data_IF_607493478646
#
_entry.id   IF_607493478646
#
_cell.length_a   1.000
_cell.length_b   1.000
_cell.length_c   1.000
_cell.angle_alpha   90.00
_cell.angle_beta   90.00
_cell.angle_gamma   90.00
#
_symmetry.space_group_name_H-M   'P 1'
#
loop_
_entity.id
_entity.type
_entity.pdbx_description
1 polymer ?
#
# COMPACT_ATOMS: atom_id res chain seq x y z
N UNK A 1 -23.55 5.23 -5.22
CA UNK A 1 -22.65 4.90 -6.02
C UNK A 1 -21.86 3.61 -6.19
N UNK A 2 -22.27 3.08 -7.83
CA UNK A 2 -22.28 2.07 -8.43
C UNK A 2 -20.66 1.32 -7.96
N UNK A 3 -19.76 1.34 -7.34
CA UNK A 3 -18.59 0.74 -7.10
C UNK A 3 -18.83 -0.91 -7.45
N UNK A 4 -18.01 -1.60 -8.40
CA UNK A 4 -18.39 -2.53 -8.94
C UNK A 4 -16.85 -3.64 -8.39
N UNK A 5 -17.64 -4.34 -6.59
CA UNK A 5 -16.64 -4.46 -6.09
C UNK A 5 -15.63 -5.95 -6.20
N UNK A 6 -14.91 -6.23 -6.72
CA UNK A 6 -14.43 -8.14 -6.63
C UNK A 6 -14.78 -8.84 -5.81
N UNK A 7 -15.49 -9.90 -5.63
CA UNK A 7 -15.62 -11.21 -5.56
C UNK A 7 -14.40 -11.60 -4.89
N UNK A 8 -13.30 -11.27 -5.15
CA UNK A 8 -11.46 -11.47 -4.09
C UNK A 8 -11.32 -10.56 -3.60
N UNK A 9 -12.26 -9.20 -3.30
CA UNK A 9 -12.15 -8.59 -2.36
C UNK A 9 -11.89 -8.60 -0.89
N UNK A 10 -10.90 -8.28 -0.21
CA UNK A 10 -11.06 -8.64 1.39
C UNK A 10 -11.82 -8.01 2.03
N UNK A 11 -12.38 -8.29 3.28
CA UNK A 11 -13.73 -7.50 3.92
C UNK A 11 -13.17 -5.93 4.40
N UNK A 12 -12.59 -5.98 4.73
CA UNK A 12 -11.47 -4.37 5.34
C UNK A 12 -12.18 -3.37 3.82
N UNK A 13 -11.66 -4.00 2.49
CA UNK A 13 -12.12 -2.86 1.37
C UNK A 13 -13.71 -2.02 1.52
N UNK A 14 -14.54 -2.85 1.84
CA UNK A 14 -16.31 -2.76 2.10
C UNK A 14 -16.06 -1.64 3.31
N UNK A 15 -15.37 -1.70 4.42
CA UNK A 15 -15.47 -1.02 5.43
C UNK A 15 -14.63 0.72 4.25
N UNK A 16 -13.61 0.47 3.90
CA UNK A 16 -13.05 1.44 2.81
C UNK A 16 -13.79 2.50 2.65
N UNK A 17 -14.89 1.78 1.50
CA UNK A 17 -15.85 2.16 0.60
C UNK A 17 -16.76 2.88 1.33
N UNK A 18 -17.72 2.22 2.21
CA UNK A 18 -18.76 2.86 3.14
C UNK A 18 -18.48 3.67 4.07
N UNK A 19 -17.18 4.05 4.65
CA UNK A 19 -16.59 4.81 5.48
C UNK A 19 -16.66 6.28 4.53
N UNK A 20 -16.56 6.70 3.59
CA UNK A 20 -15.83 7.48 2.46
C UNK A 20 -17.76 8.59 2.70
N UNK A 21 -18.75 7.64 2.82
CA UNK A 21 -20.36 8.33 3.11
C UNK A 21 -20.45 8.96 4.34
N UNK A 22 -19.63 8.75 5.33
CA UNK A 22 -19.71 9.57 6.58
C UNK A 22 -19.07 10.69 6.78
N UNK A 23 -18.14 10.60 5.55
CA UNK A 23 -17.37 12.07 5.41
C UNK A 23 -17.43 13.02 4.68
N UNK A 24 -17.39 14.32 4.96
CA UNK A 24 -17.45 16.10 4.01
C UNK A 24 -16.12 15.92 3.31
N UNK A 25 -16.44 16.92 2.55
CA UNK A 25 -15.15 17.81 1.79
C UNK A 25 -14.23 18.06 2.79
N UNK A 26 -13.32 18.00 2.86
CA UNK A 26 -11.90 18.40 4.11
C UNK A 26 -12.05 17.82 4.89
N UNK A 27 -12.88 16.59 5.14
CA UNK A 27 -13.00 15.80 6.71
C UNK A 27 -11.03 14.68 6.31
N UNK A 28 -10.94 15.13 7.15
CA UNK A 28 -9.70 13.61 7.28
C UNK A 28 -10.01 12.21 7.91
N UNK A 29 -9.69 10.95 7.43
CA UNK A 29 -9.35 10.33 8.07
C UNK A 29 -7.75 9.33 7.94
N UNK A 30 -8.38 7.95 9.13
CA UNK A 30 -6.87 7.46 9.25
C UNK A 30 -7.38 5.93 8.83
N UNK A 31 -6.44 5.16 8.03
CA UNK A 31 -7.03 3.32 7.96
C UNK A 31 -6.01 2.85 8.25
N UNK A 32 -5.81 1.89 9.02
CA UNK A 32 -5.15 0.81 9.30
C UNK A 32 -5.55 -0.37 8.86
N UNK A 33 -4.73 -0.71 7.64
CA UNK A 33 -5.56 -2.13 6.70
C UNK A 33 -3.91 -2.89 7.00
N UNK A 34 -4.16 -4.24 6.63
CA UNK A 34 -3.15 -5.05 5.76
C UNK A 34 -2.25 -4.17 4.32
N UNK A 35 -1.37 -4.54 3.99
CA UNK A 35 -1.14 -3.88 2.93
C UNK A 35 -1.33 -4.11 1.56
N UNK A 36 -1.71 -5.58 1.62
CA UNK A 36 -1.54 -6.58 0.26
C UNK A 36 -2.52 -5.82 -0.60
N UNK A 37 -3.42 -4.79 -0.34
CA UNK A 37 -3.72 -4.34 -1.97
C UNK A 37 -2.89 -3.43 -2.84
N UNK A 38 -1.59 -3.34 -2.36
CA UNK A 38 -0.46 -2.24 -2.58
C UNK A 38 0.08 -3.28 -3.80
N UNK A 39 -0.02 -4.42 -4.03
CA UNK A 39 0.31 -5.61 -4.71
C UNK A 39 -0.27 -6.28 -5.64
N UNK A 40 -1.89 -6.45 -5.40
CA UNK A 40 -2.53 -7.39 -5.45
C UNK A 40 -3.65 -6.98 -6.55
N UNK A 41 -4.30 -8.02 -7.87
CA UNK A 41 -4.75 -7.39 -8.50
C UNK A 41 -6.32 -6.49 -8.25
N UNK A 42 -7.17 -7.28 -6.91
CA UNK A 42 -7.98 -6.74 -6.33
C UNK A 42 -7.45 -5.14 -5.66
N UNK A 43 -6.42 -5.08 -5.76
CA UNK A 43 -6.02 -3.84 -5.30
C UNK A 43 -6.29 -2.66 -6.06
N UNK A 44 -6.38 -2.75 -7.31
CA UNK A 44 -6.17 -2.06 -8.16
C UNK A 44 -7.50 -1.01 -8.22
N UNK A 45 -8.82 -1.12 -7.88
CA UNK A 45 -9.86 -1.20 -7.82
C UNK A 45 -9.85 -0.20 -6.43
N UNK A 46 -9.49 -0.51 -5.38
CA UNK A 46 -9.40 -0.07 -4.03
C UNK A 46 -8.22 1.31 -4.19
N UNK A 47 -6.86 1.07 -4.98
CA UNK A 47 -5.81 2.01 -5.58
C UNK A 47 -7.01 3.38 -6.03
N UNK A 48 -7.92 3.12 -7.44
CA UNK A 48 -8.47 4.07 -8.05
C UNK A 48 -9.50 4.52 -7.49
N UNK A 49 -10.20 4.05 -6.12
CA UNK A 49 -10.82 4.90 -5.29
C UNK A 49 -10.32 5.63 -4.19
N UNK A 50 -9.38 5.35 -3.65
CA UNK A 50 -8.54 6.25 -2.87
C UNK A 50 -8.28 7.26 -3.61
N UNK A 51 -7.73 6.99 -4.74
CA UNK A 51 -7.32 8.44 -5.70
C UNK A 51 -8.69 9.16 -6.41
N UNK A 52 -9.57 8.73 -6.22
CA UNK A 52 -11.25 9.64 -6.75
C UNK A 52 -11.61 10.51 -5.73
N UNK A 53 -11.64 9.63 -4.54
CA UNK A 53 -12.52 10.28 -3.70
C UNK A 53 -11.56 10.93 -2.43
N UNK A 54 -10.31 10.59 -2.49
CA UNK A 54 -9.58 11.23 -1.53
C UNK A 54 -7.91 12.26 -1.99
N UNK A 55 -7.66 13.22 -0.95
CA UNK A 55 -5.93 13.62 -1.48
C UNK A 55 -5.69 12.81 -0.10
N UNK A 56 -4.45 11.93 -0.78
CA UNK A 56 -3.59 11.12 0.02
C UNK A 56 -2.35 12.16 0.41
N UNK A 57 -2.84 11.86 1.48
CA UNK A 57 -1.15 12.62 2.23
C UNK A 57 -0.18 12.14 3.04
N UNK A 58 -0.44 10.77 3.23
CA UNK A 58 0.76 9.56 3.44
C UNK A 58 -0.04 8.65 3.22
N UNK A 59 0.62 7.30 3.28
CA UNK A 59 0.81 5.99 3.01
C UNK A 59 1.94 5.57 4.10
N UNK A 60 1.93 4.62 5.41
CA UNK A 60 2.70 4.41 6.29
C UNK A 60 2.81 2.90 6.21
N UNK A 61 3.71 2.44 5.60
CA UNK A 61 3.95 0.86 6.06
C UNK A 61 5.25 0.48 7.27
N UNK A 62 4.64 -0.42 8.12
CA UNK A 62 6.01 -1.07 9.24
C UNK A 62 6.44 -1.97 8.69
N UNK A 63 8.15 -2.09 9.13
CA UNK A 63 8.66 -3.37 8.94
C UNK A 63 8.28 -4.16 9.65
N UNK A 64 7.40 -5.50 9.70
CA UNK A 64 7.27 -6.50 10.51
C UNK A 64 7.84 -7.14 10.99
N UNK A 65 9.53 -6.93 10.95
CA UNK A 65 10.41 -7.76 11.19
C UNK A 65 10.62 -6.77 12.64
N UNK A 66 11.28 -5.48 12.81
CA UNK A 66 11.20 -4.81 13.77
C UNK A 66 10.63 -3.63 13.85
N UNK A 67 9.45 -3.41 13.38
CA UNK A 67 8.33 -2.29 13.94
C UNK A 67 6.97 -2.92 14.09
N UNK A 68 6.47 -4.38 14.66
CA UNK A 68 5.88 -5.38 14.76
C UNK A 68 4.19 -4.38 15.41
N UNK A 69 3.53 -4.07 15.08
CA UNK A 69 2.26 -3.39 15.22
C UNK A 69 1.17 -4.18 15.94
N UNK A 70 1.49 -5.61 15.40
CA UNK A 70 0.57 -6.90 16.02
C UNK A 70 1.19 -7.83 16.34
N UNK A 71 1.14 -7.88 17.71
CA UNK A 71 2.36 -9.56 18.36
C UNK A 71 1.88 -10.69 17.80
N UNK A 72 0.96 -10.96 17.18
CA UNK A 72 0.97 -12.36 16.47
C UNK A 72 0.12 -12.28 15.28
N UNK A 73 0.20 -11.21 14.25
CA UNK A 73 0.04 -11.45 13.15
C UNK A 73 1.20 -11.31 12.33
N UNK A 74 1.36 -12.08 11.05
CA UNK A 74 2.35 -12.00 10.39
C UNK A 74 2.01 -11.27 9.05
N UNK A 75 1.14 -10.06 9.37
CA UNK A 75 1.17 -9.21 8.45
C UNK A 75 1.34 -7.66 8.47
N UNK A 76 1.99 -7.33 7.21
CA UNK A 76 2.25 -6.01 7.07
C UNK A 76 0.98 -4.67 7.26
N UNK A 77 1.71 -4.20 8.07
CA UNK A 77 0.32 -3.18 8.43
C UNK A 77 0.87 -1.55 7.42
N UNK A 78 -0.20 -1.10 7.19
CA UNK A 78 -0.17 0.14 6.56
C UNK A 78 -1.41 1.05 7.19
N UNK A 79 -1.07 2.19 7.27
CA UNK A 79 -1.57 3.65 7.66
C UNK A 79 -1.96 4.05 6.32
N UNK A 80 -3.16 4.66 6.37
CA UNK A 80 -3.34 5.32 4.73
C UNK A 80 -4.17 6.83 5.49
N UNK A 81 -3.32 7.90 5.09
CA UNK A 81 -3.65 9.21 5.91
C UNK A 81 -4.36 10.22 4.53
N UNK A 82 -5.76 10.56 4.71
CA UNK A 82 -6.33 10.68 3.85
C UNK A 82 -7.16 11.96 4.17
N UNK A 83 -7.70 12.85 3.07
CA UNK A 83 -8.51 13.77 3.43
C UNK A 83 -9.59 13.81 2.34
N UNK A 84 -10.61 13.54 2.66
CA UNK A 84 -12.15 13.76 2.11
C UNK A 84 -12.08 14.88 0.82
N UNK A 85 -12.07 14.70 -0.41
CA UNK A 85 -12.10 15.44 -1.53
C UNK A 85 -12.93 14.88 -2.60
N UNK A 86 -13.40 15.96 -3.73
CA UNK A 86 -13.59 15.50 -4.85
C UNK A 86 -13.41 16.21 -6.17
N UNK A 87 -12.40 17.16 -5.95
CA UNK A 87 -11.48 17.92 -6.86
C UNK A 87 -9.91 17.10 -7.02
N UNK A 88 -9.56 17.05 -7.77
CA UNK A 88 -8.20 16.25 -8.24
C UNK A 88 -7.39 17.22 -7.58
N UNK A 89 -6.52 16.38 -6.80
CA UNK A 89 -5.75 16.85 -5.90
C UNK A 89 -4.36 16.84 -6.24
N UNK A 90 -3.71 18.48 -6.58
CA UNK A 90 -2.46 18.50 -7.10
C UNK A 90 -1.45 18.31 -5.39
N UNK A 91 -1.16 17.60 -5.00
CA UNK A 91 -0.60 17.41 -3.40
C UNK A 91 0.54 16.26 -3.79
N UNK A 92 1.25 16.17 -2.74
CA UNK A 92 2.04 15.39 -2.76
C UNK A 92 2.14 13.99 -1.88
N UNK A 93 1.53 12.61 -2.01
CA UNK A 93 1.82 11.60 -1.36
C UNK A 93 3.31 11.11 -0.74
N UNK A 94 3.01 11.38 0.52
CA UNK A 94 4.46 10.64 1.19
C UNK A 94 4.10 9.21 1.16
N UNK A 95 4.92 8.45 0.56
CA UNK A 95 5.39 7.07 1.26
C UNK A 95 6.17 6.82 2.23
N UNK A 96 5.83 6.53 3.58
CA UNK A 96 7.02 6.16 4.10
C UNK A 96 7.16 5.22 4.77
N UNK A 97 8.68 4.01 5.00
CA UNK A 97 8.51 3.14 5.19
C UNK A 97 9.23 3.19 6.64
N UNK A 98 8.79 2.46 7.67
CA UNK A 98 9.40 2.24 8.95
C UNK A 98 9.88 1.25 9.38
N UNK A 99 11.07 1.18 9.59
CA UNK A 99 12.60 0.04 9.66
C UNK A 99 12.41 0.13 11.68
N UNK A 100 12.47 1.08 11.60
CA UNK A 100 12.45 1.00 13.40
C UNK A 100 11.30 1.89 14.11
N UNK A 101 11.70 1.50 15.51
CA UNK A 101 10.09 2.28 16.76
C UNK A 101 10.89 3.48 16.59
N UNK A 102 9.45 4.34 15.89
CA UNK A 102 9.79 5.52 16.30
C UNK A 102 8.70 6.40 17.13
N UNK A 103 8.87 7.06 17.68
CA UNK A 103 7.30 8.29 18.51
C UNK A 103 6.61 8.71 17.36
N UNK A 104 5.31 8.93 18.05
CA UNK A 104 4.10 9.05 17.76
C UNK A 104 4.47 10.50 17.23
N UNK A 105 5.40 11.40 17.81
CA UNK A 105 5.36 13.01 17.65
C UNK A 105 6.13 13.06 16.46
N UNK A 106 7.05 12.56 16.12
CA UNK A 106 7.83 11.76 14.49
C UNK A 106 7.44 11.59 13.74
N UNK A 107 6.59 10.56 14.11
CA UNK A 107 5.84 10.24 12.58
C UNK A 107 4.87 11.02 12.28
N UNK A 108 4.60 11.86 13.40
CA UNK A 108 3.10 12.69 13.09
C UNK A 108 3.94 14.14 12.12
N UNK A 109 5.06 14.51 12.23
CA UNK A 109 5.69 15.39 11.80
C UNK A 109 6.29 14.68 10.51
N UNK A 110 6.55 13.79 10.15
CA UNK A 110 7.02 13.04 8.33
C UNK A 110 5.82 12.94 7.87
N UNK A 111 4.56 12.20 8.64
CA UNK A 111 3.05 12.83 7.49
C UNK A 111 2.79 13.92 7.43
N UNK A 112 2.82 14.90 8.18
CA UNK A 112 2.19 16.10 7.43
C UNK A 112 3.68 17.53 7.03
N UNK A 113 4.50 16.83 7.10
CA UNK A 113 5.69 17.90 6.33
C UNK A 113 7.30 17.13 6.18
N UNK A 114 7.64 15.72 6.14
CA UNK A 114 8.59 15.03 6.48
C UNK A 114 9.27 15.35 5.32
N UNK A 115 10.56 15.75 4.97
CA UNK A 115 11.54 16.14 3.86
C UNK A 115 11.52 14.33 2.87
N UNK A 116 11.92 13.90 1.90
CA UNK A 116 12.16 13.04 0.94
C UNK A 116 13.58 12.53 1.77
N UNK A 117 13.94 11.60 1.75
CA UNK A 117 15.43 10.53 1.91
C UNK A 117 15.40 9.47 3.12
N UNK A 118 16.46 9.29 3.22
CA UNK A 118 16.74 8.32 4.39
C UNK A 118 16.71 9.14 5.34
N UNK A 119 15.83 8.59 6.55
CA UNK A 119 16.11 8.90 8.39
C UNK A 119 16.56 7.54 9.31
N UNK A 120 17.03 8.32 10.27
CA UNK A 120 17.03 6.95 11.26
C UNK A 120 16.28 6.02 11.51
N UNK A 121 14.91 6.09 11.43
CA UNK A 121 13.82 5.21 11.64
C UNK A 121 13.62 4.65 10.68
N UNK A 122 13.66 4.87 9.18
CA UNK A 122 13.38 4.37 7.87
C UNK A 122 13.30 5.52 6.55
N UNK A 123 12.24 5.08 5.69
CA UNK A 123 12.72 6.00 4.83
C UNK A 123 11.04 6.82 4.05
N UNK A 124 11.36 7.92 3.49
CA UNK A 124 10.73 9.00 3.11
C UNK A 124 10.72 9.36 1.64
N UNK A 125 9.74 8.83 0.61
CA UNK A 125 9.65 8.91 -0.47
C UNK A 125 8.47 9.78 -0.80
N UNK A 126 8.40 11.27 -1.87
CA UNK A 126 7.66 11.86 -2.20
C UNK A 126 7.02 11.67 -3.69
N UNK A 127 5.80 11.32 -4.24
CA UNK A 127 5.28 11.01 -5.32
C UNK A 127 3.88 12.07 -5.50
N UNK A 128 3.97 12.79 -6.96
CA UNK A 128 2.90 13.79 -7.02
C UNK A 128 1.61 12.53 -7.24
N UNK A 129 0.59 13.17 -6.45
CA UNK A 129 -0.89 12.27 -6.39
C UNK A 129 -1.44 11.78 -8.01
N UNK A 130 -0.82 13.02 -8.79
CA UNK A 130 -1.15 12.80 -10.40
C UNK A 130 -0.38 11.82 -11.11
N UNK A 131 0.84 11.41 -10.59
CA UNK A 131 1.46 10.54 -11.25
C UNK A 131 1.18 9.20 -10.45
N UNK A 132 0.77 9.10 -9.92
CA UNK A 132 0.12 7.62 -9.14
C UNK A 132 -0.96 6.71 -10.00
N UNK A 133 -0.89 5.82 -10.56
CA UNK A 133 -1.52 4.85 -11.55
C UNK A 133 -2.04 3.70 -10.41
N UNK A 134 -3.34 3.40 -10.23
CA UNK A 134 -3.99 2.29 -9.28
C UNK A 134 -3.67 0.59 -10.23
N UNK A 135 -2.76 0.70 -11.66
CA UNK A 135 -2.30 -0.42 -12.00
C UNK A 135 -0.61 -1.27 -11.38
N UNK A 136 -0.16 0.13 -11.13
CA UNK A 136 1.21 0.61 -10.76
C UNK A 136 1.04 -0.88 -9.33
N UNK A 137 2.22 -1.07 -9.02
CA UNK A 137 2.65 -1.83 -7.76
C UNK A 137 3.13 -0.37 -6.78
N UNK A 138 2.38 -0.43 -6.39
CA UNK A 138 2.72 0.89 -4.85
C UNK A 138 3.46 0.41 -3.68
N UNK A 139 4.07 -0.70 -3.56
CA UNK A 139 4.66 -1.11 -2.76
C UNK A 139 6.02 -1.07 -2.93
N UNK A 140 6.64 -0.80 -4.31
CA UNK A 140 7.80 -0.34 -4.65
C UNK A 140 8.23 1.06 -3.99
N UNK A 141 6.62 2.07 -4.13
CA UNK A 141 7.46 3.27 -3.37
C UNK A 141 7.36 3.61 -2.37
N UNK A 142 7.54 2.49 -1.58
CA UNK A 142 8.29 3.01 0.01
C UNK A 142 9.56 2.45 -0.01
N UNK A 143 10.25 2.01 -1.19
CA UNK A 143 11.49 1.75 -1.28
C UNK A 143 11.79 1.73 -2.64
N UNK A 144 12.04 3.40 -3.34
CA UNK A 144 12.49 3.07 -4.42
C UNK A 144 13.89 2.93 -4.73
N UNK A 145 14.40 1.54 -5.37
CA UNK A 145 15.10 1.07 -5.76
C UNK A 145 15.91 1.87 -7.11
N UNK A 146 17.15 2.44 -7.01
CA UNK A 146 17.79 3.54 -8.19
C UNK A 146 18.21 2.34 -8.86
N UNK A 147 17.58 1.41 -9.17
CA UNK A 147 17.94 0.43 -10.36
C UNK A 147 17.82 0.80 -12.07
N UNK A 148 18.65 1.52 -12.67
CA UNK A 148 18.51 2.01 -14.00
C UNK A 148 17.77 0.63 -15.30
N UNK A 149 16.54 0.98 -15.03
CA UNK A 149 15.90 -0.03 -15.97
C UNK A 149 15.54 0.01 -17.55
N UNK A 150 16.03 1.13 -17.62
CA UNK A 150 16.41 1.86 -19.65
C UNK A 150 16.67 0.61 -20.55
N UNK A 151 17.93 -0.45 -19.61
CA UNK A 151 18.44 -1.32 -20.34
C UNK A 151 17.57 -2.84 -20.55
N UNK A 152 17.01 -2.80 -19.74
CA UNK A 152 16.33 -4.24 -18.84
C UNK A 152 14.94 -4.37 -20.15
N UNK A 153 14.83 -5.57 -20.25
CA UNK A 153 13.71 -6.42 -21.10
C UNK A 153 12.68 -6.84 -19.75
N UNK A 154 11.66 -6.88 -19.54
CA UNK A 154 10.40 -6.90 -18.89
C UNK A 154 10.73 -8.56 -18.68
N UNK A 155 10.80 -9.63 -17.98
CA UNK A 155 10.49 -10.91 -17.53
C UNK A 155 9.60 -11.60 -18.93
N UNK A 156 8.25 -10.94 -18.67
CA UNK A 156 6.99 -11.55 -19.36
C UNK A 156 6.84 -11.55 -20.90
N UNK A 157 8.16 -10.96 -21.28
CA UNK A 157 8.17 -10.71 -22.65
C UNK A 157 9.28 -12.34 -23.25
N UNK A 158 9.56 -12.82 -22.31
CA UNK A 158 10.55 -14.14 -22.58
C UNK A 158 9.81 -15.26 -22.05
N UNK A 159 8.98 -15.55 -20.91
CA UNK A 159 8.32 -16.65 -20.48
C UNK A 159 6.97 -16.15 -19.97
N UNK A 160 6.53 -16.99 -19.93
CA UNK A 160 5.14 -17.52 -19.40
C UNK A 160 4.91 -18.11 -18.50
N UNK A 161 4.64 -17.18 -17.20
CA UNK A 161 3.95 -17.37 -15.64
C UNK A 161 3.37 -17.83 -15.55
N UNK A 162 3.20 -19.45 -14.84
CA UNK A 162 1.46 -19.56 -14.14
C UNK A 162 1.80 -20.00 -13.08
N UNK A 163 1.04 -19.74 -12.17
CA UNK A 163 0.56 -20.30 -10.98
C UNK A 163 0.43 -21.76 -10.74
N UNK A 164 0.91 -22.71 -10.19
CA UNK A 164 1.14 -23.98 -10.08
C UNK A 164 -0.34 -23.84 -9.23
N UNK A 165 -1.01 -25.20 -8.84
CA UNK A 165 -2.02 -25.84 -8.46
C UNK A 165 -1.48 -25.68 -6.78
N UNK A 166 -2.06 -24.91 -5.83
CA UNK A 166 -1.91 -25.33 -4.36
C UNK A 166 -2.76 -26.43 -4.24
N UNK A 167 -2.41 -27.49 -3.44
CA UNK A 167 -2.59 -28.80 -3.02
C UNK A 167 -3.42 -28.98 -1.35
N UNK A 168 -3.62 -27.88 -0.64
CA UNK A 168 -4.22 -27.36 0.28
C UNK A 168 -3.46 -28.19 1.49
N UNK A 169 -2.17 -29.32 1.22
CA UNK A 169 -1.95 -30.22 2.06
C UNK A 169 -0.42 -30.47 1.43
N UNK A 170 0.64 -30.18 2.13
CA UNK A 170 1.92 -30.30 1.75
C UNK A 170 2.23 -31.53 2.05
N UNK A 171 1.98 -32.18 3.51
CA UNK A 171 2.82 -33.34 4.20
C UNK A 171 1.85 -34.36 3.00
N UNK A 172 0.39 -34.34 3.10
CA UNK A 172 -0.04 -35.59 1.98
C UNK A 172 1.05 -35.56 0.41
N UNK A 173 0.94 -34.49 -0.04
CA UNK A 173 1.32 -33.95 -1.42
C UNK A 173 2.76 -34.46 -1.79
N UNK A 174 3.55 -33.89 -1.02
CA UNK A 174 5.09 -33.97 -1.11
C UNK A 174 5.63 -34.87 -0.57
N UNK A 175 5.99 -36.01 -1.60
CA UNK A 175 6.68 -37.07 -1.07
C UNK A 175 8.38 -36.80 -0.59
N UNK A 176 8.93 -36.99 0.62
CA UNK A 176 10.27 -37.04 1.01
C UNK A 176 10.74 -38.10 0.16
N UNK A 177 12.26 -37.77 0.10
CA UNK A 177 12.61 -39.07 -0.82
C UNK A 177 13.53 -39.49 0.70
N UNK A 178 13.26 -40.83 0.77
CA UNK A 178 14.43 -41.71 2.04
C UNK A 178 15.50 -41.47 1.35
#
# INVERSE_FOLDING_TARGET
TGIDISARSALYTYFLYHSRSFLSSGDQAAYLTPDSFLTTEYGTQLKQFLLDEFALNALVQFDPKSASVFEDAQVTALISFVEATTDDPDGVTRFIRVDESVDASTLREAVQSGDEGETDWGFINHVQQQALSPDRNWASLFDPCDVDTSGLTPLDEFVTIHRGKSTGDVDLFCLTQD
#
